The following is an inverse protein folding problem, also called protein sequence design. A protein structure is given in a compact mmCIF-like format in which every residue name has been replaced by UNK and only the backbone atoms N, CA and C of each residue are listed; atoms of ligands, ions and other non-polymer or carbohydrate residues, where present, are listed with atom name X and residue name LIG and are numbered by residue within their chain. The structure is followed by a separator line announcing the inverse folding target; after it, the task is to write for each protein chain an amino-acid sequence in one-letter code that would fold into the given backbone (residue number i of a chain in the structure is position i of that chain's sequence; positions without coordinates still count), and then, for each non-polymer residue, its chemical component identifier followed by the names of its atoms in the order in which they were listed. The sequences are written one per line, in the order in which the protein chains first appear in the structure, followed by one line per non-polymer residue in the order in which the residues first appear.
data_IF_804863060896
#
_entry.id   IF_804863060896
#
_cell.length_a   1.000
_cell.length_b   1.000
_cell.length_c   1.000
_cell.angle_alpha   90.00
_cell.angle_beta   90.00
_cell.angle_gamma   90.00
#
_symmetry.space_group_name_H-M   'P 1'
#
loop_
_entity.id
_entity.type
_entity.pdbx_description
1 polymer ?
#
# COMPACT_ATOMS: atom_id res chain seq x y z
N UNK A 1 -18.16 35.71 -10.27
CA UNK A 1 -17.70 34.65 -10.81
C UNK A 1 -17.35 33.90 -9.81
N UNK A 2 -17.44 32.32 -9.06
CA UNK A 2 -17.07 32.06 -8.43
C UNK A 2 -16.35 30.74 -8.80
N UNK A 3 -15.44 30.18 -8.11
CA UNK A 3 -15.01 29.34 -8.20
C UNK A 3 -15.30 28.14 -7.04
N UNK A 4 -14.94 26.90 -6.73
CA UNK A 4 -14.84 26.17 -5.66
C UNK A 4 -13.91 24.95 -5.77
N UNK A 5 -13.55 25.27 -4.56
CA UNK A 5 -12.03 23.72 -4.86
C UNK A 5 -12.83 22.79 -4.09
N UNK A 6 -12.33 21.31 -5.25
CA UNK A 6 -12.74 20.22 -4.54
C UNK A 6 -11.39 18.97 -5.07
N UNK A 7 -10.35 19.25 -4.02
CA UNK A 7 -9.88 18.54 -3.10
C UNK A 7 -10.03 17.02 -2.35
N UNK A 8 -10.54 15.95 -3.10
CA UNK A 8 -11.20 15.18 -2.32
C UNK A 8 -10.92 14.04 -1.43
N UNK A 9 -9.38 13.85 -1.23
CA UNK A 9 -8.17 13.27 -0.60
C UNK A 9 -7.34 13.56 0.09
N UNK A 10 -7.13 13.73 1.28
CA UNK A 10 -5.68 14.23 1.51
C UNK A 10 -4.68 12.89 1.16
N UNK A 11 -3.13 13.22 1.23
CA UNK A 11 -1.97 12.74 0.55
C UNK A 11 -2.13 11.55 1.66
N UNK A 12 -1.91 10.62 0.92
CA UNK A 12 -1.34 9.34 1.62
C UNK A 12 -0.03 9.33 2.44
N UNK A 13 0.37 9.70 3.52
CA UNK A 13 1.94 10.07 3.80
C UNK A 13 1.96 8.64 5.34
N UNK A 14 2.93 7.80 4.91
CA UNK A 14 3.30 6.96 5.45
C UNK A 14 4.00 7.06 7.06
N UNK A 15 3.26 6.95 8.04
CA UNK A 15 4.17 7.21 9.13
C UNK A 15 4.94 6.13 9.15
N UNK A 16 6.70 6.93 10.10
CA UNK A 16 7.42 6.00 10.29
C UNK A 16 7.19 5.01 11.20
N UNK A 17 6.52 4.79 12.09
CA UNK A 17 6.61 3.70 13.18
C UNK A 17 5.63 2.70 12.11
N UNK A 18 4.93 2.98 11.32
CA UNK A 18 3.99 2.01 11.12
C UNK A 18 4.73 1.75 9.82
N UNK A 19 5.41 2.14 9.18
CA UNK A 19 6.27 1.51 8.33
C UNK A 19 7.81 0.43 8.39
N UNK A 20 8.41 1.27 9.81
CA UNK A 20 9.50 0.10 10.74
C UNK A 20 9.07 -1.29 11.23
N UNK A 21 7.33 -1.27 11.43
CA UNK A 21 6.43 -2.17 11.60
C UNK A 21 6.28 -3.33 10.22
N UNK A 22 5.68 -2.67 8.82
CA UNK A 22 5.63 -3.86 7.73
C UNK A 22 7.19 -4.02 7.41
N UNK A 23 8.21 -3.52 7.38
CA UNK A 23 9.13 -3.82 7.34
C UNK A 23 9.43 -5.31 8.09
N UNK A 24 9.72 -5.14 9.61
CA UNK A 24 9.90 -5.99 10.54
C UNK A 24 9.04 -7.26 9.74
N UNK A 25 7.35 -7.10 9.41
CA UNK A 25 6.67 -8.15 9.33
C UNK A 25 7.23 -8.94 7.66
N UNK A 26 7.77 -8.09 7.02
CA UNK A 26 8.48 -8.50 5.35
C UNK A 26 9.69 -9.36 6.29
N UNK A 27 10.45 -9.11 6.73
CA UNK A 27 11.49 -9.52 7.59
C UNK A 27 10.64 -11.50 7.71
N UNK A 28 10.15 -11.09 9.20
CA UNK A 28 9.68 -12.54 9.78
C UNK A 28 8.75 -13.24 8.42
N UNK A 29 7.95 -12.08 7.52
CA UNK A 29 7.53 -13.18 6.80
C UNK A 29 8.43 -14.11 5.63
N UNK A 30 9.33 -13.93 5.69
CA UNK A 30 10.59 -14.20 4.48
C UNK A 30 10.42 -13.04 3.17
N UNK A 31 10.10 -12.07 3.00
CA UNK A 31 9.16 -11.26 1.89
C UNK A 31 10.17 -10.62 1.52
N UNK A 32 10.32 -10.01 0.38
CA UNK A 32 11.23 -9.14 -0.18
C UNK A 32 10.11 -7.78 -0.08
N UNK A 33 10.42 -6.37 0.89
CA UNK A 33 9.94 -5.38 0.51
C UNK A 33 11.03 -4.30 0.18
N UNK A 34 10.77 -3.63 -0.43
CA UNK A 34 11.20 -2.55 -1.33
C UNK A 34 10.36 -1.04 -1.34
N UNK A 35 11.18 0.00 -1.40
CA UNK A 35 10.97 1.05 -1.49
C UNK A 35 10.53 1.22 -2.63
N UNK A 36 9.23 2.49 -3.44
CA UNK A 36 9.09 3.02 -4.41
C UNK A 36 10.22 4.10 -4.43
N UNK A 37 10.74 4.30 -6.00
CA UNK A 37 11.54 5.45 -6.11
C UNK A 37 10.64 6.71 -6.37
N UNK A 38 9.53 6.50 -6.34
CA UNK A 38 8.26 7.71 -6.57
C UNK A 38 7.25 7.10 -6.00
N UNK A 39 6.85 8.79 -5.21
CA UNK A 39 5.12 8.28 -5.01
C UNK A 39 4.04 7.92 -6.05
N UNK A 40 3.09 6.71 -5.67
CA UNK A 40 1.80 6.12 -6.52
C UNK A 40 1.14 7.66 -7.29
N UNK A 41 0.77 7.72 -8.26
CA UNK A 41 -0.10 9.37 -9.09
C UNK A 41 -1.45 8.73 -8.15
N UNK A 42 -2.05 7.37 -8.39
CA UNK A 42 -3.24 7.43 -8.22
C UNK A 42 -4.04 7.71 -6.68
N UNK A 43 -4.69 8.75 -6.15
CA UNK A 43 -5.75 8.94 -4.74
C UNK A 43 -6.21 8.00 -4.78
N UNK A 44 -5.79 7.58 -2.82
CA UNK A 44 -6.98 6.76 -2.07
C UNK A 44 -7.12 7.42 -1.02
N UNK A 45 -8.38 7.29 0.01
CA UNK A 45 -8.82 7.19 0.52
C UNK A 45 -8.15 6.91 1.85
N UNK A 46 -7.68 6.19 1.69
CA UNK A 46 -6.30 5.73 3.15
C UNK A 46 -5.58 6.81 3.58
N UNK A 47 -5.68 7.63 2.65
CA UNK A 47 -4.67 9.04 3.73
C UNK A 47 -5.75 9.59 4.70
N UNK A 48 -6.89 9.34 5.07
CA UNK A 48 -8.08 9.94 5.56
C UNK A 48 -7.54 8.59 7.20
N UNK A 49 -7.17 7.81 7.12
CA UNK A 49 -6.07 6.85 8.45
C UNK A 49 -5.19 8.01 9.04
N UNK A 50 -4.55 8.54 8.19
CA UNK A 50 -3.17 9.33 8.56
C UNK A 50 -3.44 10.25 9.56
N UNK A 51 -5.03 10.92 9.34
CA UNK A 51 -5.10 11.79 10.69
C UNK A 51 -5.74 11.71 11.94
N UNK A 52 -5.97 10.16 12.30
CA UNK A 52 -6.13 9.89 13.40
C UNK A 52 -5.38 8.28 13.92
N UNK A 53 -4.46 8.25 13.29
CA UNK A 53 -3.47 7.16 13.49
C UNK A 53 -2.10 6.65 13.04
N UNK A 54 -1.43 6.78 13.45
CA UNK A 54 -0.10 5.77 12.54
C UNK A 54 -0.59 5.00 11.72
N UNK A 55 -0.63 5.67 10.60
CA UNK A 55 -0.88 4.82 8.95
C UNK A 55 0.44 4.54 8.62
N UNK A 56 0.26 2.96 7.08
CA UNK A 56 1.14 2.99 6.15
C UNK A 56 0.20 2.18 5.34
N UNK A 57 0.52 2.66 3.85
CA UNK A 57 0.13 1.62 2.88
C UNK A 57 1.41 1.10 2.07
N UNK A 58 0.96 0.29 1.97
CA UNK A 58 1.88 -0.58 1.33
C UNK A 58 1.03 -1.76 0.01
N UNK A 59 1.64 -1.86 -1.09
CA UNK A 59 1.02 -2.20 -2.06
C UNK A 59 1.72 -3.90 -2.26
N UNK A 60 0.67 -5.03 -2.66
CA UNK A 60 1.69 -6.53 -2.85
C UNK A 60 2.30 -6.67 -4.46
N UNK A 61 3.25 -6.72 -4.84
CA UNK A 61 3.86 -6.75 -6.66
C UNK A 61 2.78 -7.95 -7.10
N UNK A 62 2.55 -6.88 -8.02
CA UNK A 62 1.87 -8.03 -8.98
C UNK A 62 2.48 -8.62 -10.23
N UNK A 63 4.06 -8.00 -10.19
CA UNK A 63 4.96 -8.17 -11.28
C UNK A 63 5.13 -7.56 -11.89
N UNK A 64 6.25 -6.90 -12.83
CA UNK A 64 6.72 -6.15 -13.48
C UNK A 64 5.90 -5.78 -14.98
N UNK A 65 5.61 -7.01 -15.44
CA UNK A 65 4.81 -7.36 -16.70
C UNK A 65 3.64 -7.58 -16.57
N UNK A 66 2.96 -7.62 -15.03
CA UNK A 66 1.47 -6.94 -14.98
C UNK A 66 1.08 -5.65 -15.88
N UNK A 67 -0.72 -6.23 -16.29
CA UNK A 67 -1.11 -4.82 -16.14
C UNK A 67 -1.40 -4.09 -15.03
N UNK A 68 -1.25 -2.50 -15.68
CA UNK A 68 -1.57 -1.63 -14.51
C UNK A 68 -3.07 -1.80 -13.98
N UNK A 69 -3.20 -1.20 -12.96
CA UNK A 69 -4.99 -0.88 -12.67
C UNK A 69 -5.49 0.36 -13.35
N UNK A 70 -6.86 -0.35 -13.81
CA UNK A 70 -7.95 0.67 -14.34
C UNK A 70 -7.59 0.66 -16.18
N UNK A 71 -6.71 -0.46 -16.40
CA UNK A 71 -6.60 -1.03 -17.70
C UNK A 71 -7.61 -1.94 -18.30
N UNK A 72 -8.05 -2.30 -19.56
CA UNK A 72 -9.02 -3.41 -20.39
C UNK A 72 -8.18 -4.37 -19.98
N UNK A 73 -7.47 -4.28 -20.24
CA UNK A 73 -6.19 -5.64 -19.88
C UNK A 73 -5.91 -6.25 -18.34
N UNK A 74 -6.71 -5.65 -17.68
CA UNK A 74 -6.05 -5.73 -15.76
C UNK A 74 -6.82 -7.35 -15.81
N UNK A 75 -6.68 -8.40 -14.77
CA UNK A 75 -6.91 -9.52 -14.29
C UNK A 75 -6.08 -9.56 -13.19
N UNK A 76 -7.29 -10.24 -11.82
CA UNK A 76 -6.32 -9.97 -10.76
C UNK A 76 -4.81 -11.51 -10.71
N UNK A 77 -4.40 -11.16 -10.08
CA UNK A 77 -3.00 -12.01 -10.14
C UNK A 77 -3.38 -12.61 -9.13
N UNK A 78 -3.87 -14.12 -8.89
CA UNK A 78 -3.30 -15.09 -8.07
C UNK A 78 -2.68 -15.82 -7.37
N UNK A 79 -1.16 -15.46 -8.03
CA UNK A 79 0.14 -15.59 -7.65
C UNK A 79 0.38 -15.03 -6.53
N UNK A 80 0.09 -13.83 -6.32
CA UNK A 80 -0.04 -12.57 -4.76
C UNK A 80 -0.77 -12.91 -3.68
N UNK A 81 -1.84 -13.74 -3.87
CA UNK A 81 -2.43 -14.59 -2.56
C UNK A 81 -2.00 -14.77 -1.29
N UNK A 82 -0.62 -15.99 -1.79
CA UNK A 82 0.32 -16.44 -1.23
C UNK A 82 1.23 -15.26 -0.12
N UNK A 83 1.52 -14.50 -0.81
CA UNK A 83 2.53 -13.44 -0.42
C UNK A 83 1.75 -12.66 0.51
N UNK A 84 0.65 -11.66 0.45
CA UNK A 84 -0.64 -11.12 0.68
C UNK A 84 -0.58 -12.23 2.52
N UNK A 85 -1.07 -13.51 2.35
CA UNK A 85 -1.38 -14.07 3.37
C UNK A 85 -0.73 -14.37 4.46
N UNK A 86 1.00 -14.79 3.83
CA UNK A 86 2.16 -14.82 4.60
C UNK A 86 2.81 -13.13 5.39
N UNK A 87 2.32 -11.90 4.60
CA UNK A 87 2.35 -10.89 5.45
C UNK A 87 1.57 -10.67 6.17
N UNK A 88 0.15 -10.39 6.21
CA UNK A 88 -1.03 -10.70 7.00
C UNK A 88 -0.62 -11.24 8.48
N UNK A 89 -0.51 -12.86 8.03
CA UNK A 89 -0.59 -13.47 9.01
C UNK A 89 0.86 -13.09 10.13
N UNK A 90 2.28 -12.62 9.51
CA UNK A 90 3.39 -12.34 10.05
C UNK A 90 3.00 -11.13 11.01
N UNK A 91 2.53 -10.33 10.19
CA UNK A 91 1.53 -8.69 11.14
C UNK A 91 1.11 -9.16 12.05
N UNK A 92 -0.24 -10.17 12.19
CA UNK A 92 -0.55 -10.15 13.22
C UNK A 92 -0.24 -11.33 14.02
N UNK A 93 0.70 -11.78 14.16
CA UNK A 93 1.84 -12.74 15.40
C UNK A 93 2.73 -11.27 15.78
N UNK A 94 3.23 -10.05 15.19
CA UNK A 94 4.22 -9.61 15.55
C UNK A 94 3.28 -8.47 16.65
N UNK A 95 2.18 -8.65 17.54
CA UNK A 95 1.46 -7.94 18.09
C UNK A 95 1.67 -6.70 18.68
#
# INVERSE_FOLDING_TARGET
MTYSFCDIFPATVNDNAALERVEQTCRKAGLNCAEIPEPFRWSEDFGYYGSGAPAVMAGIGAGVNWSQLHTENYTFNDEIIPAALKFFFALAELG
#
